data_IF_684839957915
#
_entry.id   IF_684839957915
#
_cell.length_a   1.000
_cell.length_b   1.000
_cell.length_c   1.000
_cell.angle_alpha   90.00
_cell.angle_beta   90.00
_cell.angle_gamma   90.00
#
_symmetry.space_group_name_H-M   'P 1'
#
loop_
_entity.id
_entity.type
_entity.pdbx_description
1 polymer ?
#
# COMPACT_ATOMS: atom_id res chain seq x y z
N UNK A 1 -11.82 5.14 8.75
CA UNK A 1 -10.69 4.65 7.93
C UNK A 1 -9.93 5.97 8.51
N UNK A 2 -8.77 5.58 8.72
CA UNK A 2 -7.72 6.58 9.15
C UNK A 2 -7.69 8.37 8.24
N UNK A 3 -6.77 9.24 8.99
CA UNK A 3 -7.15 10.09 8.32
C UNK A 3 -5.75 10.19 7.11
N UNK A 4 -4.28 9.15 6.99
CA UNK A 4 -3.54 9.18 6.13
C UNK A 4 -4.36 7.64 5.00
N UNK A 5 -5.18 7.48 4.89
CA UNK A 5 -6.20 6.30 4.26
C UNK A 5 -5.58 5.34 4.07
N UNK A 6 -4.39 4.78 5.07
CA UNK A 6 -4.41 3.86 5.08
C UNK A 6 -4.94 2.49 5.88
N UNK A 7 -5.48 2.73 7.23
CA UNK A 7 -5.68 2.36 8.06
C UNK A 7 -7.10 1.86 8.36
N UNK A 8 -8.26 0.81 8.02
CA UNK A 8 -9.52 0.58 8.63
C UNK A 8 -9.75 -0.53 9.76
N UNK A 9 -10.21 0.59 10.63
CA UNK A 9 -10.15 -0.18 12.18
C UNK A 9 -11.56 0.10 12.76
N UNK A 10 -11.72 -1.41 13.49
CA UNK A 10 -13.15 -2.13 14.00
C UNK A 10 -12.79 -2.04 15.46
N UNK A 11 -13.99 -1.61 16.20
CA UNK A 11 -14.37 -2.19 17.42
C UNK A 11 -14.96 -3.15 18.13
N UNK A 12 -16.04 -3.82 16.98
CA UNK A 12 -17.16 -4.68 17.38
C UNK A 12 -16.85 -5.82 17.95
N UNK A 13 -17.57 -6.20 19.45
CA UNK A 13 -16.85 -7.16 20.51
C UNK A 13 -16.88 -8.13 19.76
N UNK A 14 -18.26 -8.56 18.54
CA UNK A 14 -18.25 -9.70 18.28
C UNK A 14 -17.02 -10.39 17.76
N UNK A 15 -15.73 -9.58 17.00
CA UNK A 15 -14.80 -9.89 16.48
C UNK A 15 -13.88 -9.95 17.30
N UNK A 16 -13.88 -10.12 18.79
CA UNK A 16 -12.87 -10.34 19.82
C UNK A 16 -13.29 -11.12 20.11
N UNK A 17 -14.52 -11.40 20.62
CA UNK A 17 -15.41 -12.63 21.42
C UNK A 17 -15.73 -13.98 20.56
N UNK A 18 -15.83 -13.72 19.08
CA UNK A 18 -16.10 -14.88 18.10
C UNK A 18 -15.00 -15.78 17.05
N UNK A 19 -14.10 -16.17 17.01
CA UNK A 19 -13.31 -16.63 16.41
C UNK A 19 -13.47 -17.01 14.77
N UNK A 20 -14.48 -17.28 14.80
CA UNK A 20 -15.02 -17.41 13.59
C UNK A 20 -15.40 -16.62 12.73
N UNK A 21 -16.37 -15.52 13.67
CA UNK A 21 -16.21 -13.96 12.66
C UNK A 21 -15.00 -13.45 12.57
N UNK A 22 -13.84 -13.27 13.94
CA UNK A 22 -12.82 -12.89 13.26
C UNK A 22 -12.47 -13.90 11.71
N UNK A 23 -12.56 -14.61 11.55
CA UNK A 23 -11.48 -15.51 10.22
C UNK A 23 -12.53 -14.94 9.10
N UNK A 24 -13.75 -14.94 9.52
CA UNK A 24 -14.38 -14.57 8.40
C UNK A 24 -14.33 -13.07 8.13
N UNK A 25 -14.42 -11.66 8.68
CA UNK A 25 -13.80 -10.75 8.13
C UNK A 25 -12.25 -10.59 7.41
N UNK A 26 -11.39 -11.21 8.43
CA UNK A 26 -9.67 -11.92 7.81
C UNK A 26 -9.96 -12.06 6.19
N UNK A 27 -10.81 -13.15 6.47
CA UNK A 27 -10.99 -13.65 4.89
C UNK A 27 -11.46 -12.64 3.53
N UNK A 28 -13.05 -11.98 4.11
CA UNK A 28 -13.22 -10.88 3.21
C UNK A 28 -12.53 -9.91 3.05
N UNK A 29 -11.46 -9.21 3.80
CA UNK A 29 -11.02 -8.21 4.32
C UNK A 29 -9.49 -8.78 2.98
N UNK A 30 -9.13 -9.52 3.04
CA UNK A 30 -8.02 -10.21 2.47
C UNK A 30 -8.21 -10.65 0.97
N UNK A 31 -9.50 -10.60 0.30
CA UNK A 31 -10.04 -10.36 -0.81
C UNK A 31 -10.05 -9.16 -1.33
N UNK A 32 -10.24 -8.07 -0.60
CA UNK A 32 -9.88 -7.00 -1.15
C UNK A 32 -8.74 -6.35 -1.85
N UNK A 33 -8.45 -5.66 -2.77
CA UNK A 33 -7.05 -5.64 -2.78
C UNK A 33 -6.43 -3.93 -2.18
N UNK A 34 -5.16 -3.92 -1.85
CA UNK A 34 -4.64 -2.50 -1.99
C UNK A 34 -4.94 -2.03 -3.10
N UNK A 35 -4.32 -0.16 -2.59
CA UNK A 35 -4.53 0.73 -3.69
C UNK A 35 -3.13 1.57 -3.39
N UNK A 36 -2.38 0.77 -4.53
CA UNK A 36 -1.42 0.95 -4.75
C UNK A 36 -1.18 2.33 -5.68
N UNK A 37 -0.36 3.97 -5.12
CA UNK A 37 -0.25 4.71 -5.64
C UNK A 37 1.08 5.08 -6.15
N UNK A 38 1.39 6.01 -7.03
CA UNK A 38 2.96 6.69 -7.32
C UNK A 38 2.41 8.18 -7.67
N UNK A 39 2.96 8.68 -6.55
CA UNK A 39 3.15 10.63 -6.19
C UNK A 39 4.44 10.71 -7.35
N UNK A 40 4.53 11.56 -7.82
CA UNK A 40 5.43 12.74 -8.56
C UNK A 40 5.50 14.06 -8.21
N UNK A 41 6.52 14.31 -7.32
CA UNK A 41 6.55 16.12 -7.22
C UNK A 41 7.48 16.63 -7.23
N UNK A 42 7.51 17.56 -7.93
CA UNK A 42 8.51 18.55 -8.32
C UNK A 42 8.49 19.95 -7.78
N UNK A 43 9.92 20.07 -6.85
CA UNK A 43 9.69 21.33 -6.63
C UNK A 43 11.07 22.11 -6.17
N UNK A 44 11.19 23.49 -6.98
CA UNK A 44 12.31 24.41 -6.56
C UNK A 44 12.00 25.42 -5.51
N UNK A 45 13.02 25.42 -4.56
CA UNK A 45 12.72 25.70 -2.93
C UNK A 45 11.89 25.68 -2.16
N UNK A 46 11.03 26.54 -2.21
CA UNK A 46 9.87 26.50 -1.35
C UNK A 46 8.40 25.94 -2.33
N UNK A 47 8.56 26.60 -3.52
CA UNK A 47 7.33 26.15 -4.39
C UNK A 47 7.50 24.85 -5.56
N UNK A 48 6.10 24.62 -4.89
CA UNK A 48 5.84 22.78 -5.68
C UNK A 48 5.55 23.30 -7.27
N UNK A 49 6.46 23.12 -8.17
CA UNK A 49 5.99 23.43 -9.72
C UNK A 49 5.00 22.08 -10.50
N UNK A 50 4.98 21.19 -9.35
CA UNK A 50 4.10 20.00 -10.01
C UNK A 50 3.59 18.86 -9.27
N UNK A 51 2.58 18.36 -8.82
CA UNK A 51 2.47 17.14 -7.53
C UNK A 51 1.61 16.65 -8.64
N UNK A 52 2.02 15.59 -9.21
CA UNK A 52 1.03 14.41 -9.79
C UNK A 52 0.67 12.74 -9.17
N UNK A 53 -0.13 12.61 -9.21
CA UNK A 53 -0.86 10.88 -8.81
C UNK A 53 -1.22 10.13 -9.78
N UNK A 54 -0.65 8.94 -9.77
CA UNK A 54 -1.33 7.55 -10.21
C UNK A 54 -1.68 6.85 -9.59
N UNK A 55 -2.47 5.61 -9.94
CA UNK A 55 -3.49 4.80 -9.52
C UNK A 55 -2.43 3.29 -10.08
N UNK A 56 -2.07 2.56 -9.57
CA UNK A 56 -1.93 1.19 -9.84
C UNK A 56 -2.29 0.12 -9.75
N UNK A 57 -3.93 0.14 -9.08
CA UNK A 57 -4.40 -0.69 -9.27
C UNK A 57 -4.51 -1.66 -10.12
N UNK A 58 -4.78 -0.90 -11.38
CA UNK A 58 -4.87 -1.82 -12.85
C UNK A 58 -3.90 -2.88 -12.88
N UNK A 59 -2.67 -2.40 -12.21
CA UNK A 59 -1.65 -3.67 -12.29
C UNK A 59 -1.78 -4.83 -11.42
N UNK A 60 -2.62 -4.91 -10.81
CA UNK A 60 -2.65 -5.63 -9.34
C UNK A 60 -4.07 -6.30 -9.62
N UNK A 61 -5.14 -6.10 -10.39
CA UNK A 61 -5.92 -7.10 -10.54
C UNK A 61 -7.19 -7.49 -11.96
N UNK A 62 -6.22 -8.74 -12.45
CA UNK A 62 -6.66 -8.59 -13.81
C UNK A 62 -8.35 -8.86 -14.15
N UNK A 63 -8.29 -8.43 -15.07
CA UNK A 63 -9.87 -8.80 -15.73
C UNK A 63 -10.45 -10.01 -15.83
N UNK A 64 -9.43 -11.34 -16.08
CA UNK A 64 -9.93 -12.67 -15.36
C UNK A 64 -9.69 -12.76 -14.25
N UNK A 65 -10.85 -13.13 -13.40
CA UNK A 65 -10.39 -13.33 -11.77
C UNK A 65 -9.72 -14.62 -11.74
N UNK A 66 -9.76 -15.52 -12.68
CA UNK A 66 -9.11 -16.39 -12.76
C UNK A 66 -6.83 -16.52 -12.47
N UNK A 67 -7.03 -15.34 -13.09
CA UNK A 67 -5.38 -15.12 -13.46
C UNK A 67 -5.32 -14.35 -11.98
N UNK A 68 -5.57 -13.71 -10.98
CA UNK A 68 -5.48 -13.22 -9.67
C UNK A 68 -4.96 -14.28 -8.56
N UNK A 69 -3.99 -14.23 -8.53
CA UNK A 69 -2.81 -14.17 -7.85
C UNK A 69 -2.68 -13.91 -5.91
N UNK A 70 -3.44 -13.54 -5.39
CA UNK A 70 -3.74 -13.16 -4.10
C UNK A 70 -3.85 -14.60 -3.10
N UNK A 71 -3.07 -14.13 -2.25
CA UNK A 71 -3.22 -15.34 -1.07
C UNK A 71 -3.16 -14.79 0.47
N UNK A 72 -3.81 -15.64 1.44
CA UNK A 72 -3.42 -15.20 3.01
C UNK A 72 -1.93 -15.97 3.27
N UNK A 73 -0.90 -14.97 3.81
CA UNK A 73 0.26 -15.65 4.51
C UNK A 73 0.30 -15.20 6.04
N UNK A 74 -0.05 -16.49 6.92
CA UNK A 74 0.38 -16.20 7.90
C UNK A 74 1.91 -15.99 8.26
N UNK A 75 2.54 -15.55 9.58
CA UNK A 75 3.51 -15.73 10.15
C UNK A 75 4.32 -17.26 10.10
N UNK A 76 5.92 -17.47 9.37
CA UNK A 76 6.39 -18.50 9.58
C UNK A 76 7.16 -18.65 10.86
N UNK A 77 7.31 -20.05 10.83
CA UNK A 77 8.24 -20.68 12.11
C UNK A 77 9.71 -19.44 12.02
N UNK A 78 10.04 -19.01 13.38
CA UNK A 78 11.22 -18.85 13.39
C UNK A 78 11.13 -17.24 13.28
N UNK A 79 10.06 -16.80 12.39
CA UNK A 79 9.85 -15.30 11.70
C UNK A 79 9.14 -14.49 12.87
N UNK A 80 10.09 -13.35 13.25
CA UNK A 80 9.60 -12.56 14.10
C UNK A 80 8.75 -11.73 13.78
N UNK A 81 7.65 -11.72 14.71
CA UNK A 81 6.32 -10.72 14.37
C UNK A 81 5.44 -10.39 15.67
N UNK A 82 4.53 -9.69 16.35
CA UNK A 82 3.92 -9.37 17.19
C UNK A 82 2.48 -10.53 17.11
N UNK A 83 3.23 -11.45 17.95
CA UNK A 83 2.37 -12.90 18.17
C UNK A 83 1.60 -12.76 19.52
N UNK A 84 0.66 -12.07 19.78
CA UNK A 84 -0.11 -11.64 21.03
C UNK A 84 0.72 -11.10 22.12
N UNK A 85 2.13 -10.63 21.76
CA UNK A 85 2.54 -9.77 23.38
C UNK A 85 3.21 -8.29 23.14
N UNK A 86 2.94 -7.28 23.90
CA UNK A 86 3.56 -5.92 23.52
C UNK A 86 4.62 -5.71 22.87
N UNK A 87 6.06 -6.99 22.58
CA UNK A 87 7.24 -7.00 22.17
C UNK A 87 7.17 -7.81 20.65
N UNK A 88 7.66 -7.81 19.92
CA UNK A 88 7.33 -8.60 18.51
C UNK A 88 8.64 -10.20 19.21
N UNK A 89 7.95 -11.10 18.96
CA UNK A 89 8.81 -12.28 19.24
C UNK A 89 8.75 -13.67 18.00
N UNK A 90 9.12 -15.15 17.92
CA UNK A 90 9.10 -15.47 17.46
C UNK A 90 8.28 -16.61 17.82
N UNK A 91 8.02 -16.67 19.43
CA UNK A 91 7.15 -17.18 19.90
C UNK A 91 5.77 -17.09 20.22
N UNK A 92 4.86 -17.84 20.47
CA UNK A 92 4.27 -18.82 19.92
C UNK A 92 4.39 -18.78 18.45
N UNK A 93 4.68 -20.79 18.26
CA UNK A 93 4.07 -21.09 16.56
C UNK A 93 2.63 -21.91 16.85
N UNK A 94 1.99 -21.79 15.36
CA UNK A 94 1.04 -21.93 15.03
C UNK A 94 1.04 -23.66 14.13
N UNK A 95 1.99 -23.93 13.58
CA UNK A 95 2.08 -24.74 12.83
C UNK A 95 1.48 -24.71 11.46
N UNK A 96 0.75 -25.73 11.66
CA UNK A 96 -0.62 -26.01 10.36
C UNK A 96 -1.74 -25.49 10.97
N UNK A 97 -2.29 -24.68 11.67
CA UNK A 97 -3.05 -23.97 12.54
C UNK A 97 -3.54 -22.88 11.83
N UNK A 98 -2.41 -22.43 10.91
CA UNK A 98 -2.78 -21.01 10.13
C UNK A 98 -3.49 -19.66 10.78
N UNK A 99 -4.66 -19.48 10.11
CA UNK A 99 -5.21 -17.90 10.42
C UNK A 99 -5.79 -18.24 11.49
N UNK A 100 -6.72 -19.61 11.49
CA UNK A 100 -7.76 -19.97 12.54
C UNK A 100 -7.74 -20.05 13.75
N UNK A 101 -5.78 -20.82 13.96
CA UNK A 101 -5.38 -21.11 15.02
C UNK A 101 -4.97 -19.51 16.13
N UNK A 102 -4.38 -18.34 15.10
CA UNK A 102 -4.20 -16.94 15.54
C UNK A 102 -5.81 -16.29 15.78
N UNK A 103 -6.37 -16.31 15.13
CA UNK A 103 -8.19 -16.21 15.19
C UNK A 103 -8.38 -16.17 17.05
N UNK A 104 -8.31 -17.84 16.97
CA UNK A 104 -8.73 -18.10 18.18
C UNK A 104 -7.83 -17.75 19.88
N UNK A 105 -6.24 -17.68 19.38
CA UNK A 105 -5.43 -17.11 20.12
C UNK A 105 -5.96 -15.62 20.54
N UNK A 106 -6.11 -14.87 19.52
CA UNK A 106 -6.35 -13.81 19.83
C UNK A 106 -8.29 -13.29 20.25
N UNK A 107 -9.05 -14.20 20.60
CA UNK A 107 -9.64 -14.28 21.06
C UNK A 107 -9.69 -14.60 22.86
N UNK A 108 -9.31 -15.71 22.54
CA UNK A 108 -9.10 -16.22 24.33
C UNK A 108 -7.65 -15.33 24.81
N UNK A 109 -6.81 -14.58 24.13
CA UNK A 109 -6.34 -13.33 25.32
C UNK A 109 -6.88 -12.69 26.28
N UNK A 110 -6.70 -12.86 27.03
CA UNK A 110 -7.28 -12.23 28.46
C UNK A 110 -6.84 -10.50 28.65
N UNK A 111 -6.24 -9.88 27.71
CA UNK A 111 -5.05 -8.84 27.83
C UNK A 111 -6.63 -7.68 27.76
N UNK A 112 -6.35 -6.81 28.84
CA UNK A 112 -7.36 -5.48 28.82
C UNK A 112 -7.16 -4.81 27.41
N UNK A 113 -6.39 -4.42 26.40
CA UNK A 113 -6.20 -3.93 25.28
C UNK A 113 -5.39 -4.96 24.49
N UNK A 114 -6.19 -5.47 23.53
CA UNK A 114 -5.80 -6.60 22.23
C UNK A 114 -5.79 -5.93 20.93
N UNK A 115 -5.30 -5.84 19.63
CA UNK A 115 -5.34 -5.43 18.52
C UNK A 115 -4.86 -6.80 17.66
N UNK A 116 -5.75 -7.53 16.92
CA UNK A 116 -5.54 -8.15 15.54
C UNK A 116 -5.43 -7.08 14.28
N UNK A 117 -3.89 -7.52 13.17
CA UNK A 117 -3.97 -6.65 11.81
C UNK A 117 -3.59 -7.56 11.04
N UNK A 118 -4.53 -7.07 9.86
CA UNK A 118 -4.21 -8.23 8.72
C UNK A 118 -3.40 -6.65 7.21
N UNK A 119 -2.30 -6.73 7.12
CA UNK A 119 -1.52 -5.93 6.33
C UNK A 119 -1.86 -6.52 4.53
N UNK A 120 -2.30 -5.37 4.17
CA UNK A 120 -2.37 -5.84 2.43
C UNK A 120 -0.63 -5.89 2.31
N UNK A 121 -0.16 -6.68 1.35
CA UNK A 121 0.96 -6.11 0.64
C UNK A 121 1.48 -6.64 -0.71
N UNK A 122 2.08 -5.28 -1.64
CA UNK A 122 1.81 -5.61 -3.13
C UNK A 122 3.11 -6.37 -3.14
N UNK A 123 3.51 -6.87 -4.04
CA UNK A 123 4.63 -8.09 -3.86
C UNK A 123 5.49 -8.21 -5.24
N UNK A 124 6.65 -8.18 -5.60
CA UNK A 124 7.39 -8.27 -6.61
C UNK A 124 6.77 -7.03 -7.73
N UNK A 125 6.30 -6.07 -7.22
CA UNK A 125 6.62 -4.91 -8.09
C UNK A 125 8.07 -4.25 -8.29
N UNK A 126 8.76 -3.68 -9.24
CA UNK A 126 9.61 -3.18 -9.89
C UNK A 126 9.27 -1.50 -9.19
N UNK A 127 9.85 -1.37 -8.06
CA UNK A 127 9.29 0.55 -7.58
C UNK A 127 10.70 0.74 -8.39
N UNK A 128 11.79 0.47 -8.21
CA UNK A 128 13.42 1.18 -8.41
C UNK A 128 13.44 1.68 -10.20
N UNK A 129 12.61 0.46 -10.58
CA UNK A 129 13.07 0.72 -11.83
C UNK A 129 12.11 1.98 -12.97
N UNK A 130 10.81 1.88 -12.01
CA UNK A 130 9.73 2.92 -12.21
C UNK A 130 10.08 4.20 -12.21
N UNK A 131 10.88 4.24 -10.60
CA UNK A 131 11.60 5.42 -10.14
C UNK A 131 12.41 6.18 -11.11
N UNK A 132 13.70 5.41 -11.93
CA UNK A 132 13.95 5.36 -12.82
C UNK A 132 13.92 6.00 -13.88
N UNK A 133 12.89 5.37 -14.18
CA UNK A 133 11.68 6.02 -15.68
C UNK A 133 11.79 7.50 -15.23
N UNK A 134 10.71 7.25 -13.95
CA UNK A 134 9.93 8.59 -14.21
C UNK A 134 11.10 9.99 -14.08
N UNK A 135 12.16 9.51 -13.14
CA UNK A 135 13.07 10.80 -12.73
C UNK A 135 13.85 10.90 -14.46
N UNK A 136 14.14 9.98 -14.81
CA UNK A 136 14.59 9.92 -16.79
C UNK A 136 13.94 10.99 -17.25
N UNK A 137 12.26 10.55 -17.44
CA UNK A 137 11.20 11.70 -18.20
C UNK A 137 11.21 12.87 -17.69
N UNK A 138 11.46 13.48 -15.91
CA UNK A 138 11.63 14.90 -15.83
C UNK A 138 12.88 15.22 -16.21
N UNK A 139 14.04 14.64 -16.20
CA UNK A 139 15.01 15.50 -16.49
C UNK A 139 14.56 15.63 -17.94
N UNK A 140 14.32 14.67 -19.01
CA UNK A 140 14.25 15.17 -20.33
C UNK A 140 13.44 16.29 -20.47
N UNK A 141 12.67 16.53 -19.57
CA UNK A 141 11.92 18.22 -19.40
C UNK A 141 12.60 19.02 -19.16
N UNK A 142 14.33 19.05 -19.31
CA UNK A 142 15.21 20.42 -18.29
C UNK A 142 14.40 20.88 -17.24
N UNK A 143 13.91 19.87 -16.60
CA UNK A 143 13.36 20.26 -15.09
C UNK A 143 14.89 20.70 -13.78
N UNK A 144 15.25 21.38 -13.53
CA UNK A 144 16.52 21.59 -12.66
C UNK A 144 16.08 21.70 -11.25
N UNK A 145 14.35 21.40 -10.55
CA UNK A 145 14.14 20.87 -9.18
C UNK A 145 15.03 19.54 -8.55
N UNK A 146 13.82 19.70 -7.46
CA UNK A 146 14.00 18.53 -6.65
C UNK A 146 13.35 17.74 -7.24
N UNK A 147 13.40 16.27 -7.38
CA UNK A 147 12.42 15.08 -8.12
C UNK A 147 11.89 14.54 -6.80
N UNK A 148 10.94 14.23 -6.16
CA UNK A 148 10.40 13.09 -5.04
C UNK A 148 9.44 12.46 -5.71
N UNK A 149 10.18 10.58 -5.74
CA UNK A 149 8.76 10.36 -6.29
C UNK A 149 8.57 8.69 -4.96
N UNK A 150 7.56 8.90 -4.71
CA UNK A 150 7.51 7.97 -3.82
C UNK A 150 5.71 6.72 -3.91
N UNK A 151 5.99 5.87 -3.78
CA UNK A 151 5.16 4.69 -3.86
C UNK A 151 4.47 4.77 -2.36
N UNK A 152 3.24 5.12 -2.64
CA UNK A 152 1.87 5.27 -1.79
C UNK A 152 1.41 3.93 -1.46
N UNK A 153 0.97 3.13 -0.93
CA UNK A 153 0.08 2.22 -0.69
C UNK A 153 -1.18 2.34 0.27
N UNK A 154 -2.37 2.96 -0.45
CA UNK A 154 -3.53 2.89 0.93
C UNK A 154 -4.90 1.82 0.84
N UNK A 155 -4.92 2.05 2.17
CA UNK A 155 -6.34 0.83 2.52
C UNK A 155 -5.17 -0.19 2.67
N UNK A 156 -4.11 0.18 3.10
CA UNK A 156 -3.07 -1.15 3.36
C UNK A 156 -2.92 -2.13 4.39
N UNK A 157 -4.34 -1.46 5.55
CA UNK A 157 -4.01 -2.21 6.69
C UNK A 157 -5.67 -2.40 7.69
N UNK A 158 -6.32 -3.69 8.09
CA UNK A 158 -7.00 -3.73 8.95
C UNK A 158 -6.80 -3.74 10.08
N UNK A 159 -7.33 -2.99 11.16
CA UNK A 159 -7.36 -3.26 12.62
C UNK A 159 -8.59 -3.63 13.27
N UNK A 160 -8.24 -4.64 14.07
CA UNK A 160 -9.69 -5.36 14.77
C UNK A 160 -9.10 -4.93 16.47
N UNK A 161 -9.80 -3.95 17.30
CA UNK A 161 -9.36 -4.12 18.31
C UNK A 161 -10.83 -4.02 19.35
N UNK A 162 -10.13 -5.43 20.29
CA UNK A 162 -11.30 -5.62 21.34
C UNK A 162 -11.53 -4.05 21.82
N UNK A 163 -12.98 -4.20 22.20
CA UNK A 163 -13.69 -2.67 23.04
C UNK A 163 -12.89 -2.55 24.48
N UNK A 164 -12.59 -1.01 24.62
CA UNK A 164 -12.03 -1.06 25.95
C UNK A 164 -12.82 -1.62 27.07
N UNK A 165 -11.97 -2.71 27.63
CA UNK A 165 -12.87 -2.97 29.31
C UNK A 165 -12.07 -1.98 30.43
N UNK A 166 -11.40 -0.85 29.83
CA UNK A 166 -11.31 -0.08 31.04
C UNK A 166 -12.41 0.68 31.33
N UNK A 167 -12.80 1.05 32.67
CA UNK A 167 -13.90 1.58 33.21
C UNK A 167 -13.28 3.23 32.31
N UNK A 168 -14.36 3.92 31.73
CA UNK A 168 -14.61 5.20 31.50
C UNK A 168 -13.64 6.47 32.67
N UNK A 169 -13.80 6.00 34.02
CA UNK A 169 -13.54 6.69 35.28
C UNK A 169 -12.15 6.36 35.31
N UNK A 170 -11.47 5.34 35.26
CA UNK A 170 -9.94 4.79 35.42
C UNK A 170 -9.15 5.69 34.05
N UNK A 171 -9.42 6.57 33.77
CA UNK A 171 -8.00 7.43 33.04
C UNK A 171 -7.32 7.83 33.71
N UNK A 172 -6.33 7.11 34.71
CA UNK A 172 -5.30 7.56 35.81
C UNK A 172 -4.24 6.60 35.29
N UNK A 173 -3.42 7.61 34.96
CA UNK A 173 -1.79 7.38 34.60
C UNK A 173 -1.42 5.71 34.18
N UNK A 174 -2.02 4.74 35.01
CA UNK A 174 -1.65 3.41 34.65
C UNK A 174 -2.57 2.45 32.70
N UNK A 175 -3.11 3.69 32.58
CA UNK A 175 -3.45 3.17 31.13
C UNK A 175 -2.37 3.05 30.11
N UNK A 176 -1.19 4.54 30.57
CA UNK A 176 -0.48 4.95 29.86
C UNK A 176 0.65 3.56 29.59
N UNK A 177 0.61 3.25 30.79
CA UNK A 177 1.18 1.87 30.86
C UNK A 177 1.60 0.21 30.21
N UNK A 178 -0.08 0.21 30.30
CA UNK A 178 -0.71 -1.16 29.56
C UNK A 178 -0.34 -1.40 28.19
N UNK A 179 0.69 -2.10 28.12
CA UNK A 179 1.15 -2.11 26.68
C UNK A 179 -0.26 -3.24 25.84
N UNK A 180 0.08 -2.78 24.42
CA UNK A 180 -1.51 -3.21 24.17
C UNK A 180 -0.97 -4.56 23.34
N UNK A 181 -1.38 -5.61 23.50
CA UNK A 181 -0.89 -6.85 22.84
C UNK A 181 -0.88 -6.76 21.48
N UNK A 182 -0.79 -7.08 20.47
CA UNK A 182 -0.75 -7.02 19.61
C UNK A 182 -0.78 -8.36 18.39
N UNK A 183 -1.67 -8.47 17.37
CA UNK A 183 -1.50 -10.09 16.35
C UNK A 183 -1.64 -9.33 15.49
N UNK A 184 0.05 -9.01 14.65
CA UNK A 184 0.25 -8.87 13.34
C UNK A 184 0.95 -9.96 12.73
N UNK A 185 0.17 -10.87 12.63
CA UNK A 185 0.55 -12.43 12.26
C UNK A 185 0.07 -12.74 10.70
N UNK A 186 -0.96 -11.56 10.36
CA UNK A 186 -1.10 -12.71 9.10
C UNK A 186 -0.92 -11.09 7.96
N UNK A 187 -0.76 -11.59 6.65
CA UNK A 187 -0.85 -10.58 5.32
C UNK A 187 -1.25 -11.24 4.80
N UNK A 188 -2.05 -10.24 3.56
CA UNK A 188 -2.93 -10.16 2.26
C UNK A 188 -1.89 -10.02 1.77
N UNK A 189 -1.48 -10.81 0.44
CA UNK A 189 -0.40 -10.53 -0.49
C UNK A 189 -1.00 -10.87 -1.55
N UNK A 190 -0.81 -9.47 -2.52
CA UNK A 190 -1.45 -9.08 -3.77
C UNK A 190 0.33 -8.79 -4.64
N UNK A 191 0.56 -10.07 -4.88
CA UNK A 191 1.72 -10.13 -6.40
C UNK A 191 1.09 -9.38 -7.18
N UNK A 192 2.06 -8.44 -7.52
CA UNK A 192 2.09 -7.72 -8.66
C UNK A 192 3.11 -8.74 -10.16
N UNK A 193 4.00 -9.64 -9.51
CA UNK A 193 4.43 -10.57 -10.80
C UNK A 193 4.85 -11.98 -10.04
N UNK A 194 5.07 -12.81 -10.17
CA UNK A 194 4.91 -14.48 -9.63
C UNK A 194 6.25 -14.42 -8.79
N UNK A 195 7.57 -14.05 -9.37
CA UNK A 195 8.45 -14.04 -8.57
C UNK A 195 8.82 -12.35 -8.55
N UNK A 196 10.34 -12.31 -8.09
CA UNK A 196 11.02 -10.98 -8.04
C UNK A 196 11.98 -10.65 -9.32
N UNK A 197 12.01 -9.14 -9.62
CA UNK A 197 12.44 -8.83 -10.80
C UNK A 197 13.89 -9.32 -10.41
N UNK A 198 14.16 -9.86 -12.21
CA UNK A 198 15.31 -10.92 -12.16
C UNK A 198 15.77 -12.27 -11.78
N UNK A 199 14.82 -12.61 -11.71
CA UNK A 199 14.29 -14.51 -11.02
C UNK A 199 13.95 -14.85 -12.81
N UNK A 200 14.39 -16.33 -12.20
CA UNK A 200 13.90 -16.88 -13.62
C UNK A 200 12.40 -17.51 -13.86
N UNK A 201 11.64 -17.30 -14.95
CA UNK A 201 9.96 -17.71 -14.28
C UNK A 201 9.43 -16.51 -13.89
N UNK A 202 9.37 -15.19 -13.86
CA UNK A 202 9.04 -13.73 -13.60
C UNK A 202 7.80 -13.93 -14.77
N UNK A 203 6.57 -14.23 -14.10
CA UNK A 203 5.16 -13.33 -14.64
C UNK A 203 4.50 -12.17 -13.74
N UNK A 204 4.22 -11.17 -14.95
CA UNK A 204 3.23 -10.51 -14.24
C UNK A 204 2.09 -10.84 -14.34
N UNK A 205 1.02 -10.68 -13.45
CA UNK A 205 -0.20 -10.71 -13.19
C UNK A 205 -1.22 -9.96 -14.79
N UNK A 206 -1.15 -8.98 -14.76
CA UNK A 206 -1.67 -8.15 -15.66
C UNK A 206 -0.67 -7.88 -17.01
N UNK A 207 0.74 -6.90 -16.67
CA UNK A 207 1.27 -6.35 -17.85
C UNK A 207 2.71 -5.75 -16.92
N UNK A 208 3.46 -5.87 -17.83
CA UNK A 208 4.80 -6.02 -16.91
C UNK A 208 4.77 -4.36 -17.10
N UNK A 209 6.24 -3.87 -16.26
CA UNK A 209 6.02 -2.11 -15.65
C UNK A 209 7.05 -1.75 -16.95
N UNK A 210 7.60 -2.12 -18.14
CA UNK A 210 7.88 -1.93 -19.26
C UNK A 210 6.84 -1.22 -20.33
N UNK A 211 5.66 -2.68 -20.21
CA UNK A 211 4.41 -2.51 -20.93
C UNK A 211 3.97 -1.31 -20.33
N UNK A 212 3.63 -0.78 -19.48
CA UNK A 212 3.29 0.37 -18.08
C UNK A 212 3.82 1.43 -18.75
N UNK A 213 4.66 1.17 -18.72
CA UNK A 213 5.65 2.63 -18.84
C UNK A 213 5.13 3.02 -20.19
N UNK A 214 5.48 2.37 -21.34
CA UNK A 214 5.47 2.58 -22.82
C UNK A 214 4.00 3.50 -22.86
N UNK A 215 2.79 3.21 -22.24
CA UNK A 215 1.41 3.69 -22.48
C UNK A 215 1.47 4.74 -21.57
N UNK A 216 2.31 4.82 -20.45
CA UNK A 216 2.21 6.15 -19.52
C UNK A 216 2.74 7.33 -19.52
N UNK A 217 4.13 7.11 -20.11
CA UNK A 217 5.45 7.96 -20.03
C UNK A 217 4.79 9.22 -20.99
N UNK A 218 3.95 9.08 -21.86
CA UNK A 218 3.48 10.31 -22.77
C UNK A 218 2.16 11.20 -22.08
N UNK A 219 1.38 10.64 -20.68
CA UNK A 219 0.09 11.18 -20.69
C UNK A 219 0.65 12.05 -19.17
N UNK A 220 1.91 11.47 -18.60
CA UNK A 220 2.52 12.16 -17.52
C UNK A 220 3.67 12.96 -17.53
N UNK A 221 4.13 12.81 -19.22
CA UNK A 221 4.98 13.81 -19.34
C UNK A 221 4.15 15.37 -19.59
N UNK A 222 2.85 14.91 -19.93
CA UNK A 222 1.99 16.17 -20.48
C UNK A 222 1.50 16.80 -19.09
N UNK A 223 1.25 16.08 -18.54
CA UNK A 223 0.72 16.03 -17.32
C UNK A 223 1.61 17.45 -16.28
N UNK A 224 2.92 16.97 -16.22
CA UNK A 224 3.87 17.38 -16.07
C UNK A 224 4.13 18.92 -16.71
N UNK A 225 4.25 18.57 -17.91
CA UNK A 225 4.25 19.96 -18.53
C UNK A 225 3.38 21.12 -18.50
N UNK A 226 2.55 20.73 -18.14
CA UNK A 226 1.36 21.79 -17.85
C UNK A 226 1.57 21.69 -16.46
N UNK A 227 2.19 21.66 -15.49
CA UNK A 227 2.38 21.82 -14.06
C UNK A 227 1.27 21.68 -13.29
N UNK A 228 0.96 20.27 -13.56
CA UNK A 228 -0.32 19.92 -13.06
C UNK A 228 -0.50 19.84 -11.42
N UNK A 229 -1.05 19.71 -10.99
CA UNK A 229 -1.44 19.39 -8.88
C UNK A 229 -2.67 18.78 -9.29
N UNK A 230 -2.68 17.15 -9.20
CA UNK A 230 -3.36 16.19 -9.04
C UNK A 230 -3.57 14.70 -9.70
N UNK A 231 -4.82 14.20 -9.69
CA UNK A 231 -3.85 12.57 -10.71
C UNK A 231 -4.00 12.80 -11.63
N UNK A 232 -3.22 11.98 -12.63
CA UNK A 232 -3.24 11.55 -14.01
C UNK A 232 -4.07 10.02 -14.00
N UNK A 233 -4.83 10.15 -14.80
CA UNK A 233 -5.67 9.37 -15.04
C UNK A 233 -5.85 8.56 -15.86
N UNK A 234 -6.87 7.30 -16.61
CA UNK A 234 -6.97 6.38 -18.04
C UNK A 234 -7.69 7.51 -19.24
N UNK A 235 -8.45 8.97 -18.76
CA UNK A 235 -8.96 9.70 -19.51
C UNK A 235 -7.88 10.20 -20.17
N UNK A 236 -7.04 10.58 -19.03
CA UNK A 236 -5.76 11.14 -19.63
C UNK A 236 -5.14 10.61 -20.37
N UNK A 237 -5.29 9.32 -20.55
CA UNK A 237 -3.92 8.71 -21.14
C UNK A 237 -5.00 8.55 -22.42
N UNK A 238 -6.09 8.36 -22.36
CA UNK A 238 -6.94 8.11 -23.51
C UNK A 238 -7.13 9.73 -24.67
N UNK A 239 -6.51 10.80 -23.81
CA UNK A 239 -6.85 11.86 -24.26
C UNK A 239 -5.34 11.92 -24.89
N UNK A 240 -4.46 11.52 -24.78
CA UNK A 240 -3.23 11.37 -25.34
C UNK A 240 -3.10 10.50 -26.36
N UNK A 241 -3.80 9.87 -26.51
CA UNK A 241 -3.82 9.04 -27.58
C UNK A 241 -4.94 9.51 -29.18
N UNK A 242 -5.63 10.13 -28.13
CA UNK A 242 -7.20 10.16 -28.85
C UNK A 242 -6.45 12.25 -29.94
N UNK A 243 -5.93 12.60 -29.07
CA UNK A 243 -5.45 14.00 -29.40
C UNK A 243 -3.81 14.04 -29.53
N UNK A 244 -3.17 13.48 -29.63
CA UNK A 244 -1.50 13.25 -29.61
C UNK A 244 -0.87 14.48 -28.57
N UNK A 245 -1.67 14.73 -27.73
CA UNK A 245 -1.37 15.68 -26.30
C UNK A 245 -0.04 14.85 -25.65
N UNK A 246 0.88 15.91 -25.68
CA UNK A 246 2.53 15.12 -25.43
C UNK A 246 3.04 15.01 -26.12
N UNK A 247 2.82 14.54 -27.30
CA UNK A 247 3.94 13.96 -28.43
C UNK A 247 4.94 15.46 -28.64
N UNK A 248 4.45 16.17 -28.84
CA UNK A 248 5.55 17.91 -28.77
C UNK A 248 5.21 18.62 -28.00
N UNK A 249 5.79 18.34 -26.64
CA UNK A 249 5.87 19.37 -25.39
C UNK A 249 7.40 20.29 -25.48
N UNK A 250 7.17 21.34 -26.48
CA UNK A 250 7.81 22.13 -26.50
C UNK A 250 8.98 22.42 -25.49
N UNK A 251 9.98 23.47 -25.24
CA UNK A 251 10.58 24.10 -24.67
C UNK A 251 9.96 24.68 -23.19
N UNK A 252 9.52 23.48 -22.11
CA UNK A 252 8.69 23.97 -20.84
C UNK A 252 9.54 25.14 -20.31
N UNK A 253 9.00 26.68 -20.11
CA UNK A 253 9.22 27.67 -19.34
C UNK A 253 9.14 27.02 -17.86
N UNK A 254 9.85 26.85 -17.26
CA UNK A 254 9.67 26.84 -15.40
C UNK A 254 9.80 27.89 -14.79
N UNK A 255 10.04 28.71 -15.34
CA UNK A 255 10.21 30.66 -14.36
C UNK A 255 11.50 30.51 -13.40
N UNK A 256 12.20 31.38 -12.94
CA UNK A 256 13.52 31.59 -12.67
C UNK A 256 13.61 30.49 -11.85
N UNK A 257 15.10 30.29 -11.53
CA UNK A 257 15.57 29.42 -10.62
C UNK A 257 15.69 30.30 -9.34
N UNK A 258 14.58 30.25 -8.52
CA UNK A 258 14.49 30.55 -6.83
C UNK A 258 15.16 29.62 -6.07
N UNK A 259 16.67 29.59 -6.35
CA UNK A 259 17.82 29.34 -5.37
C UNK A 259 18.03 30.15 -4.23
N UNK A 260 16.75 30.22 -3.02
CA UNK A 260 16.98 31.03 -1.85
C UNK A 260 16.53 29.85 -0.65
#
# INVERSE_FOLDING_TARGET
LSNDFKTLSSRAEYLSSKPTALVSLIRTQASVPPKPQIHVRGSRGRKVDFDIKLNLMSLLVPDDEKQRIDYIRCVGEGELAYRGGVKPDVLPEVGDGGLEEWCRRFVEDTASVKVFALDRVVANLDTSWIEGQLRSLVASLNYRGVVDVTFVVTHSRVIVQNPDRVNPFFTSVTSLFSGKNKYEVVKAVWPFATTKNGEPGRRCVVQSEEIWWREWKTPIKYAISQKRHGWVTVEDKLEAVMEGKGQETGTIDWGPDNMV
#
